data_IF_279384163163
#
_entry.id   IF_279384163163
#
_cell.length_a   1.000
_cell.length_b   1.000
_cell.length_c   1.000
_cell.angle_alpha   90.00
_cell.angle_beta   90.00
_cell.angle_gamma   90.00
#
_symmetry.space_group_name_H-M   'P 1'
#
loop_
_entity.id
_entity.type
_entity.pdbx_description
1 polymer ?
#
# COMPACT_ATOMS: atom_id res chain seq x y z
N UNK A 1 1.75 2.07 -20.29
CA UNK A 1 0.52 1.24 -19.76
C UNK A 1 0.97 0.08 -19.52
N UNK A 2 0.65 -0.62 -18.76
CA UNK A 2 0.72 -2.27 -18.32
C UNK A 2 -0.20 -2.83 -18.71
N UNK A 3 -0.44 -4.09 -18.77
CA UNK A 3 -0.79 -5.20 -19.08
C UNK A 3 -0.46 -6.67 -19.15
N UNK A 4 -1.40 -7.78 -18.57
CA UNK A 4 -0.71 -8.86 -18.47
C UNK A 4 -1.46 -9.59 -19.46
N UNK A 5 -1.37 -9.35 -20.48
CA UNK A 5 -1.60 -10.00 -22.12
C UNK A 5 -1.14 -11.16 -21.95
N UNK A 6 0.48 -11.39 -22.01
CA UNK A 6 1.06 -12.81 -22.28
C UNK A 6 0.45 -13.70 -21.19
N UNK A 7 0.63 -13.49 -19.87
CA UNK A 7 0.24 -14.50 -18.91
C UNK A 7 -1.32 -14.71 -18.80
N UNK A 8 -2.51 -13.82 -19.43
CA UNK A 8 -3.50 -14.61 -19.62
C UNK A 8 -3.27 -15.43 -20.61
N UNK A 9 -2.82 -14.78 -21.73
CA UNK A 9 -3.21 -16.07 -23.15
C UNK A 9 -2.25 -17.21 -22.84
N UNK A 10 -1.23 -17.23 -21.87
CA UNK A 10 -1.30 -18.73 -21.75
C UNK A 10 -1.81 -20.07 -20.75
N UNK A 11 -3.02 -18.99 -20.45
CA UNK A 11 -3.52 -20.42 -19.46
C UNK A 11 -4.64 -21.02 -19.70
N UNK A 12 -4.75 -21.22 -21.13
CA UNK A 12 -5.72 -21.98 -21.68
C UNK A 12 -6.75 -21.49 -21.78
N UNK A 13 -7.94 -20.82 -21.35
CA UNK A 13 -8.93 -20.06 -21.46
C UNK A 13 -9.81 -20.43 -19.83
N UNK A 14 -8.55 -20.99 -18.05
CA UNK A 14 -9.06 -20.75 -17.22
C UNK A 14 -9.45 -19.37 -16.77
N UNK A 15 -9.89 -19.19 -15.71
CA UNK A 15 -10.25 -18.06 -14.75
C UNK A 15 -8.33 -17.52 -14.64
N UNK A 16 -8.14 -16.40 -14.33
CA UNK A 16 -6.85 -15.69 -14.53
C UNK A 16 -7.25 -14.79 -13.16
N UNK A 17 -6.13 -14.45 -12.20
CA UNK A 17 -6.35 -13.66 -10.98
C UNK A 17 -5.10 -13.21 -10.94
N UNK A 18 -5.17 -11.91 -11.03
CA UNK A 18 -4.04 -11.05 -10.89
C UNK A 18 -3.94 -11.29 -8.61
N UNK A 19 -2.32 -11.89 -8.18
CA UNK A 19 -2.47 -11.96 -6.73
C UNK A 19 -1.20 -11.08 -6.18
N UNK A 20 -2.12 -10.51 -5.04
CA UNK A 20 -1.35 -9.73 -4.20
C UNK A 20 -0.67 -8.53 -5.17
N UNK A 21 -1.65 -8.11 -5.70
CA UNK A 21 -1.61 -6.78 -6.31
C UNK A 21 -1.57 -5.54 -5.58
N UNK A 22 -0.38 -4.69 -5.96
CA UNK A 22 -0.12 -3.09 -5.09
C UNK A 22 1.31 -3.53 -4.52
N UNK A 23 1.34 -3.40 -3.12
CA UNK A 23 2.40 -3.22 -2.25
C UNK A 23 3.02 -1.85 -2.56
N UNK A 24 2.76 -0.83 -2.83
CA UNK A 24 2.88 0.65 -3.16
C UNK A 24 3.14 1.00 -1.22
N UNK A 25 4.47 1.08 -0.94
CA UNK A 25 5.07 1.48 0.32
C UNK A 25 4.68 3.11 0.46
N UNK A 26 3.79 3.73 1.57
CA UNK A 26 3.87 4.74 1.90
C UNK A 26 4.07 5.23 3.22
N UNK A 27 5.11 6.29 3.33
CA UNK A 27 5.92 6.70 4.51
C UNK A 27 4.43 6.68 5.68
N UNK A 28 5.14 6.07 6.83
CA UNK A 28 4.22 5.86 8.37
C UNK A 28 3.41 6.93 8.71
N UNK A 29 2.42 7.43 9.24
CA UNK A 29 2.11 8.53 10.16
C UNK A 29 2.36 7.99 11.98
N UNK A 30 4.02 8.78 12.28
CA UNK A 30 3.96 8.30 13.60
C UNK A 30 3.29 8.50 14.81
N UNK A 31 1.89 9.06 14.83
CA UNK A 31 0.81 9.38 15.58
C UNK A 31 0.40 7.44 15.71
N UNK A 32 0.34 6.82 15.03
CA UNK A 32 0.35 5.67 15.20
C UNK A 32 0.76 5.26 16.21
N UNK A 33 2.04 5.11 16.40
CA UNK A 33 3.21 4.59 17.22
C UNK A 33 2.39 4.41 18.73
N UNK A 34 2.06 5.37 19.21
CA UNK A 34 1.39 5.55 20.82
C UNK A 34 0.15 4.74 21.01
N UNK A 35 -0.54 4.13 19.59
CA UNK A 35 -1.82 3.59 19.32
C UNK A 35 -1.48 2.03 20.08
N UNK A 36 -0.10 1.69 19.54
CA UNK A 36 0.04 0.14 19.84
C UNK A 36 -0.09 -0.26 21.39
N UNK A 37 -0.47 -1.36 21.89
CA UNK A 37 -1.07 -1.57 23.45
C UNK A 37 -0.33 -3.28 22.97
N UNK A 38 -0.30 -3.92 24.48
CA UNK A 38 0.38 -4.68 24.72
C UNK A 38 1.66 -5.70 24.51
N UNK A 39 1.39 -6.72 23.50
CA UNK A 39 3.28 -7.52 23.07
C UNK A 39 3.52 -6.77 22.06
N UNK A 40 2.71 -5.91 21.46
CA UNK A 40 2.91 -5.47 19.82
C UNK A 40 3.96 -4.42 19.76
N UNK A 41 5.31 -4.32 19.95
CA UNK A 41 5.90 -2.89 19.94
C UNK A 41 6.40 -2.77 18.57
N UNK A 42 5.84 -1.59 18.13
CA UNK A 42 6.46 -0.81 16.65
C UNK A 42 7.45 -0.53 16.66
N UNK A 43 8.45 -1.19 16.82
CA UNK A 43 9.83 -0.89 16.74
C UNK A 43 10.50 -0.66 15.48
N UNK A 44 10.02 -0.75 14.06
CA UNK A 44 9.99 -0.36 12.75
C UNK A 44 9.81 1.01 12.60
N UNK A 45 8.92 1.33 13.41
CA UNK A 45 8.31 2.25 13.17
C UNK A 45 8.91 3.85 14.19
N UNK A 46 9.32 2.99 15.10
CA UNK A 46 10.29 3.81 16.18
C UNK A 46 11.45 3.74 15.66
N UNK A 47 12.03 3.03 14.72
CA UNK A 47 13.58 3.06 13.93
C UNK A 47 13.30 3.88 13.43
N UNK A 48 12.32 4.47 12.50
CA UNK A 48 12.47 4.62 10.71
C UNK A 48 12.05 6.55 11.49
N UNK A 49 11.34 6.70 12.82
CA UNK A 49 11.01 8.20 13.27
C UNK A 49 12.50 9.00 13.95
N UNK A 50 13.27 7.59 14.70
CA UNK A 50 14.35 8.51 15.15
C UNK A 50 15.78 8.54 13.82
N UNK A 51 15.78 7.83 12.84
CA UNK A 51 16.36 8.42 11.78
C UNK A 51 15.86 9.56 10.94
N UNK A 52 14.55 9.82 11.19
CA UNK A 52 13.94 11.03 10.16
C UNK A 52 14.58 12.03 11.21
N UNK A 53 14.35 11.56 12.66
CA UNK A 53 14.69 12.83 13.60
C UNK A 53 16.40 13.27 13.29
N UNK A 54 17.13 12.20 13.19
CA UNK A 54 18.67 12.34 12.96
C UNK A 54 18.96 13.02 11.79
N UNK A 55 18.85 12.57 10.11
CA UNK A 55 18.94 13.38 9.11
C UNK A 55 18.09 14.36 8.81
N UNK A 56 17.42 15.21 9.41
CA UNK A 56 16.27 16.37 9.11
C UNK A 56 15.25 16.06 8.93
N UNK A 57 14.92 14.75 8.22
CA UNK A 57 13.46 14.33 6.87
C UNK A 57 12.55 14.51 8.35
N UNK A 58 12.67 14.53 9.26
CA UNK A 58 11.31 15.17 10.37
C UNK A 58 10.54 16.12 9.93
N UNK A 59 11.22 17.10 9.85
CA UNK A 59 10.87 18.54 9.18
C UNK A 59 9.51 18.67 8.27
N UNK A 60 10.01 17.37 7.49
CA UNK A 60 9.26 17.11 6.25
C UNK A 60 8.25 16.00 6.04
N UNK A 61 8.57 15.61 7.17
CA UNK A 61 7.65 13.94 7.11
C UNK A 61 6.11 14.21 7.20
N UNK A 62 5.28 14.76 7.33
CA UNK A 62 3.93 14.98 7.06
C UNK A 62 3.68 15.17 5.74
N UNK A 63 4.54 16.10 4.96
CA UNK A 63 4.40 16.34 3.04
C UNK A 63 4.53 14.90 2.84
N UNK A 64 5.43 14.51 3.26
CA UNK A 64 6.08 13.23 2.72
C UNK A 64 5.05 11.90 2.80
N UNK A 65 4.66 11.83 4.30
CA UNK A 65 3.28 10.64 4.47
C UNK A 65 2.29 11.17 3.19
N UNK A 66 1.86 12.23 2.86
CA UNK A 66 0.53 12.89 2.34
C UNK A 66 1.19 12.42 0.96
N UNK A 67 2.40 12.83 0.11
CA UNK A 67 2.78 12.41 -1.10
C UNK A 67 2.71 11.27 -1.52
N UNK A 68 3.84 10.41 -0.35
CA UNK A 68 3.91 9.23 -0.65
C UNK A 68 2.29 8.25 -0.83
N UNK A 69 1.46 8.37 0.11
CA UNK A 69 0.21 8.16 -0.10
C UNK A 69 -0.62 8.30 -1.29
N UNK A 70 -0.15 9.51 -1.87
CA UNK A 70 -0.99 9.99 -3.23
C UNK A 70 -0.51 9.20 -4.33
N UNK A 71 0.97 8.76 -3.95
CA UNK A 71 1.40 8.07 -5.08
C UNK A 71 1.27 7.06 -5.10
N UNK A 72 1.14 5.91 -3.52
CA UNK A 72 0.82 4.55 -3.74
C UNK A 72 -0.98 4.73 -4.75
N UNK A 73 -1.60 5.27 -4.20
CA UNK A 73 -2.98 5.59 -4.75
C UNK A 73 -3.18 5.45 -6.46
N UNK A 74 -2.34 6.42 -7.19
CA UNK A 74 -1.92 6.31 -8.15
C UNK A 74 -1.49 4.90 -8.85
N UNK A 75 -0.45 4.40 -8.45
CA UNK A 75 0.46 3.35 -8.68
C UNK A 75 -0.83 1.77 -8.37
N UNK A 76 -1.60 1.74 -7.31
CA UNK A 76 -2.61 1.01 -7.15
C UNK A 76 -3.70 0.98 -7.82
N UNK A 77 -4.15 2.01 -8.65
CA UNK A 77 -4.93 2.48 -9.70
C UNK A 77 -4.03 2.08 -11.11
N UNK A 78 -3.61 2.53 -11.18
CA UNK A 78 -2.83 1.75 -12.78
C UNK A 78 -2.26 0.19 -12.99
N UNK A 79 -2.16 -0.38 -11.71
CA UNK A 79 -2.22 -2.12 -11.52
C UNK A 79 -3.80 -2.25 -11.89
N UNK A 80 -4.91 -2.02 -11.29
CA UNK A 80 -6.39 -2.54 -11.16
C UNK A 80 -7.00 -2.29 -12.48
N UNK A 81 -6.40 -1.14 -12.84
CA UNK A 81 -6.88 -0.83 -14.19
C UNK A 81 -5.99 -1.58 -15.15
N UNK A 82 -4.40 -1.64 -15.27
CA UNK A 82 -3.80 -2.85 -16.12
C UNK A 82 -4.35 -4.18 -16.11
N UNK A 83 -5.14 -4.91 -15.37
CA UNK A 83 -6.04 -6.04 -14.97
C UNK A 83 -7.52 -6.01 -15.76
N UNK A 84 -8.29 -5.05 -15.65
CA UNK A 84 -9.25 -4.40 -15.78
C UNK A 84 -9.45 -4.37 -17.99
N UNK A 85 -8.40 -3.82 -18.00
CA UNK A 85 -7.61 -3.31 -19.53
C UNK A 85 -7.26 -4.75 -20.42
N UNK A 86 -6.80 -5.71 -19.54
CA UNK A 86 -6.19 -6.91 -19.87
C UNK A 86 -7.33 -7.89 -20.41
N UNK A 87 -7.96 -8.28 -21.17
CA UNK A 87 -8.74 -9.61 -22.16
C UNK A 87 -8.10 -10.94 -21.23
N UNK A 88 -8.41 -11.85 -20.64
CA UNK A 88 -8.49 -13.03 -20.00
C UNK A 88 -8.15 -12.86 -18.68
N UNK A 89 -8.24 -11.41 -18.29
CA UNK A 89 -8.17 -11.45 -16.90
C UNK A 89 -9.45 -11.40 -16.21
N UNK A 90 -9.32 -12.13 -15.31
CA UNK A 90 -10.60 -12.13 -14.53
C UNK A 90 -10.91 -11.77 -13.32
N UNK A 91 -10.07 -10.82 -12.51
CA UNK A 91 -10.06 -10.34 -11.77
C UNK A 91 -8.80 -10.01 -10.91
N UNK A 92 -8.67 -9.55 -9.42
CA UNK A 92 -7.47 -9.55 -8.81
C UNK A 92 -7.76 -9.48 -7.39
N UNK A 93 -6.94 -9.53 -6.40
CA UNK A 93 -6.67 -9.46 -5.21
C UNK A 93 -5.37 -8.33 -4.93
N UNK A 94 -5.79 -7.36 -4.15
CA UNK A 94 -4.85 -6.27 -3.40
C UNK A 94 -4.34 -7.14 -2.20
N UNK A 95 -2.95 -6.48 -2.00
CA UNK A 95 -2.47 -7.01 -0.93
C UNK A 95 -1.95 -5.43 -0.52
N UNK A 96 -2.54 -5.46 0.75
CA UNK A 96 -3.12 -5.39 1.70
C UNK A 96 -4.14 -4.44 1.74
N UNK A 97 -5.09 -4.55 2.91
CA UNK A 97 -6.46 -4.06 3.30
C UNK A 97 -5.64 -2.62 4.41
N UNK A 98 -4.29 -3.26 5.45
CA UNK A 98 -3.88 -2.53 6.52
C UNK A 98 -2.58 -2.76 6.38
N UNK A 99 -1.53 -1.74 6.91
CA UNK A 99 -0.31 -2.16 7.24
C UNK A 99 0.19 -3.17 8.09
N UNK A 100 1.01 -4.23 7.86
CA UNK A 100 1.32 -5.35 8.38
C UNK A 100 2.59 -5.45 9.54
N UNK A 101 2.08 -5.01 10.70
CA UNK A 101 3.16 -4.73 12.10
C UNK A 101 4.22 -6.00 11.85
N UNK A 102 3.73 -7.08 11.89
CA UNK A 102 4.41 -8.50 11.97
C UNK A 102 5.71 -8.59 10.68
N UNK A 103 5.82 -7.51 10.11
CA UNK A 103 6.70 -7.68 8.84
C UNK A 103 7.45 -6.24 8.63
N UNK A 104 7.80 -6.18 9.45
CA UNK A 104 8.81 -4.97 10.06
C UNK A 104 8.56 -3.52 8.94
N UNK A 105 8.41 -3.59 7.10
CA UNK A 105 8.43 -2.56 6.33
C UNK A 105 7.09 -3.10 5.33
N UNK A 106 6.33 -3.84 5.63
CA UNK A 106 5.07 -4.09 4.84
C UNK A 106 4.28 -2.78 5.40
N UNK A 107 4.07 -1.77 4.67
CA UNK A 107 3.25 -0.37 5.23
C UNK A 107 2.37 0.08 3.89
N UNK A 108 2.04 -1.01 2.85
CA UNK A 108 1.64 -0.81 1.51
C UNK A 108 0.11 -1.22 2.00
N UNK A 109 -0.53 -1.20 3.39
CA UNK A 109 -1.70 -0.63 3.23
C UNK A 109 -2.58 0.37 2.89
N UNK A 110 -3.42 0.34 2.56
CA UNK A 110 -4.59 1.33 2.41
C UNK A 110 -5.13 1.87 3.56
N UNK A 111 -4.96 1.32 4.89
CA UNK A 111 -4.95 1.83 6.07
C UNK A 111 -3.76 1.51 6.98
N UNK A 112 -3.71 1.75 8.17
CA UNK A 112 -2.62 2.02 8.83
C UNK A 112 -2.74 0.01 9.52
N UNK A 113 -2.06 0.00 10.50
CA UNK A 113 -1.74 -1.05 11.64
C UNK A 113 -3.37 -1.13 12.32
N UNK A 114 -3.40 -0.15 12.23
CA UNK A 114 -5.23 0.23 13.48
C UNK A 114 -6.01 0.26 12.65
N UNK A 115 -6.30 0.08 11.80
CA UNK A 115 -7.64 -0.14 10.15
C UNK A 115 -7.99 1.52 10.36
N UNK A 116 -7.08 2.92 10.19
CA UNK A 116 -7.49 4.04 10.41
C UNK A 116 -6.70 4.18 8.73
N UNK A 117 -8.01 4.63 7.72
CA UNK A 117 -7.63 5.39 6.43
C UNK A 117 -6.37 6.34 6.57
N UNK A 118 -5.17 5.93 5.38
CA UNK A 118 -3.93 6.69 5.20
C UNK A 118 -4.75 7.65 4.70
N UNK A 119 -4.14 9.02 4.65
CA UNK A 119 -4.56 10.36 3.84
C UNK A 119 -5.06 10.45 2.89
N UNK A 120 -4.30 9.33 1.88
CA UNK A 120 -4.71 9.41 0.60
C UNK A 120 -6.39 8.85 0.40
N UNK A 121 -7.70 9.34 -0.16
CA UNK A 121 -8.58 8.57 -0.35
C UNK A 121 -8.76 7.37 -1.36
N UNK A 122 -8.27 6.34 -0.76
CA UNK A 122 -8.90 5.86 -1.92
C UNK A 122 -10.17 5.39 -2.46
N UNK A 123 -11.22 5.73 -1.47
CA UNK A 123 -12.48 5.59 -1.90
C UNK A 123 -12.79 6.71 -2.59
N UNK A 124 -12.55 8.04 -2.76
CA UNK A 124 -12.76 9.23 -3.59
C UNK A 124 -11.94 8.94 -4.77
N UNK A 125 -10.80 7.83 -5.15
CA UNK A 125 -10.17 7.93 -6.62
C UNK A 125 -10.69 6.81 -7.00
N UNK A 126 -12.10 6.23 -6.30
CA UNK A 126 -12.66 5.41 -7.42
C UNK A 126 -12.04 3.94 -7.29
N UNK A 127 -10.94 3.44 -6.14
CA UNK A 127 -10.35 2.21 -6.24
C UNK A 127 -11.46 1.01 -5.57
N UNK A 128 -11.95 1.54 -4.74
CA UNK A 128 -13.35 1.00 -3.54
C UNK A 128 -14.91 1.54 -4.14
#
# INVERSE_FOLDING_TARGET
RQHYREAAAQTGGVPVFGFEVGQYESWPDFDQIDRFRGITIPENLRAIRRRAEQTGAAAYWQAGVQASGELALRCYREEVEAVLRTPGMSGLSLLGLQDFPGQGTALVGMMDAHLTPKPADFGAAGLL
#
